data_IF_825600092549
#
_entry.id   IF_825600092549
#
_cell.length_a   1.000
_cell.length_b   1.000
_cell.length_c   1.000
_cell.angle_alpha   90.00
_cell.angle_beta   90.00
_cell.angle_gamma   90.00
#
_symmetry.space_group_name_H-M   'P 1'
#
loop_
_entity.id
_entity.type
_entity.pdbx_description
1 polymer ?
#
# COMPACT_ATOMS: atom_id res chain seq x y z
N UNK A 1 -27.23 -33.35 -14.05
CA UNK A 1 -25.75 -34.26 -13.00
C UNK A 1 -26.20 -34.54 -11.69
N UNK A 2 -25.21 -34.78 -11.50
CA UNK A 2 -24.77 -34.97 -9.62
C UNK A 2 -24.58 -34.00 -9.45
N UNK A 3 -25.27 -33.23 -8.44
CA UNK A 3 -24.92 -32.25 -7.47
C UNK A 3 -23.36 -32.30 -6.96
N UNK A 4 -22.45 -31.55 -7.39
CA UNK A 4 -21.06 -31.30 -6.94
C UNK A 4 -20.91 -31.49 -5.74
N UNK A 5 -20.15 -31.92 -5.19
CA UNK A 5 -19.78 -32.10 -3.53
C UNK A 5 -18.89 -30.69 -3.08
N UNK A 6 -18.61 -30.52 -1.76
CA UNK A 6 -17.49 -29.16 -1.80
C UNK A 6 -16.80 -29.32 -2.18
N UNK A 7 -15.85 -30.41 -1.65
CA UNK A 7 -14.48 -30.88 -2.16
C UNK A 7 -14.37 -30.70 -3.43
N UNK A 8 -15.16 -31.54 -4.83
CA UNK A 8 -14.78 -31.44 -5.54
C UNK A 8 -14.93 -29.74 -6.32
N UNK A 9 -16.13 -29.02 -6.02
CA UNK A 9 -16.00 -27.69 -5.88
C UNK A 9 -14.83 -26.62 -5.54
N UNK A 10 -14.41 -26.99 -4.09
CA UNK A 10 -13.05 -26.77 -4.16
C UNK A 10 -11.78 -26.87 -4.77
N UNK A 11 -11.66 -28.12 -5.41
CA UNK A 11 -10.83 -28.57 -6.39
C UNK A 11 -10.87 -27.99 -7.77
N UNK A 12 -12.14 -27.74 -8.24
CA UNK A 12 -12.74 -27.24 -9.66
C UNK A 12 -12.10 -25.61 -9.52
N UNK A 13 -12.01 -24.91 -8.19
CA UNK A 13 -11.78 -23.88 -8.22
C UNK A 13 -9.99 -23.34 -8.38
N UNK A 14 -9.46 -24.19 -7.46
CA UNK A 14 -8.19 -24.86 -7.34
C UNK A 14 -7.64 -24.74 -8.69
N UNK A 15 -8.20 -25.80 -9.71
CA UNK A 15 -7.46 -25.99 -10.83
C UNK A 15 -8.03 -25.05 -12.06
N UNK A 16 -8.62 -24.20 -11.76
CA UNK A 16 -9.13 -23.38 -12.35
C UNK A 16 -8.60 -21.88 -12.34
N UNK A 17 -8.27 -21.46 -11.09
CA UNK A 17 -7.35 -20.78 -10.41
C UNK A 17 -7.65 -19.51 -10.33
N UNK A 18 -9.54 -19.85 -9.83
CA UNK A 18 -10.71 -19.34 -9.29
C UNK A 18 -10.00 -18.56 -8.06
N UNK A 19 -10.64 -16.88 -7.54
CA UNK A 19 -10.37 -17.16 -6.44
C UNK A 19 -11.63 -16.92 -5.83
N UNK A 20 -12.57 -17.49 -6.01
CA UNK A 20 -13.89 -17.58 -5.02
C UNK A 20 -14.88 -18.19 -5.25
N UNK A 21 -15.66 -18.49 -4.23
CA UNK A 21 -16.70 -19.51 -4.34
C UNK A 21 -18.17 -19.47 -3.58
N UNK A 22 -18.69 -19.07 -4.18
CA UNK A 22 -20.12 -19.06 -3.80
C UNK A 22 -21.46 -19.90 -3.74
N UNK A 23 -21.86 -20.36 -2.63
CA UNK A 23 -23.50 -20.89 -2.36
C UNK A 23 -24.04 -19.79 -1.96
N UNK A 24 -24.86 -20.14 -2.55
CA UNK A 24 -26.44 -19.17 -2.10
C UNK A 24 -27.56 -19.69 -2.14
N UNK A 25 -28.80 -20.28 -1.60
CA UNK A 25 -30.13 -20.61 -1.85
C UNK A 25 -30.54 -19.78 -3.01
N UNK A 26 -31.26 -20.84 -3.70
CA UNK A 26 -31.66 -20.16 -5.51
C UNK A 26 -30.84 -19.37 -6.42
N UNK A 27 -29.49 -20.19 -6.26
CA UNK A 27 -28.83 -19.75 -6.97
C UNK A 27 -27.48 -21.34 -7.41
N UNK A 28 -27.12 -21.45 -8.55
CA UNK A 28 -26.03 -22.69 -8.51
C UNK A 28 -24.81 -21.99 -7.96
N UNK A 29 -23.76 -23.35 -7.49
CA UNK A 29 -22.48 -23.14 -6.98
C UNK A 29 -21.81 -22.16 -7.91
N UNK A 30 -21.27 -21.41 -7.53
CA UNK A 30 -20.39 -20.09 -8.47
C UNK A 30 -19.16 -19.79 -8.09
N UNK A 31 -18.00 -19.95 -9.33
CA UNK A 31 -16.74 -19.29 -8.89
C UNK A 31 -16.57 -18.20 -9.88
N UNK A 32 -15.46 -17.63 -8.82
CA UNK A 32 -15.32 -16.36 -9.78
C UNK A 32 -13.90 -16.44 -10.20
N UNK A 33 -13.87 -16.71 -11.86
CA UNK A 33 -12.30 -17.32 -12.52
C UNK A 33 -11.88 -15.77 -13.32
N UNK A 34 -10.65 -15.58 -13.23
CA UNK A 34 -10.62 -14.55 -13.65
C UNK A 34 -11.39 -12.64 -13.69
N UNK A 35 -11.61 -12.95 -12.62
CA UNK A 35 -12.97 -11.69 -12.12
C UNK A 35 -14.36 -11.57 -12.55
N UNK A 36 -14.79 -13.47 -13.65
CA UNK A 36 -16.03 -13.68 -14.02
C UNK A 36 -16.36 -14.57 -13.38
N UNK A 37 -17.81 -14.53 -12.84
CA UNK A 37 -18.65 -15.07 -12.19
C UNK A 37 -19.44 -16.24 -13.07
N UNK A 38 -18.54 -18.01 -12.88
CA UNK A 38 -19.08 -18.78 -13.59
C UNK A 38 -19.94 -19.57 -12.67
N UNK A 39 -21.02 -20.40 -13.38
CA UNK A 39 -21.71 -21.31 -12.52
C UNK A 39 -20.49 -23.11 -12.69
N UNK A 40 -20.53 -23.22 -11.91
CA UNK A 40 -20.16 -25.29 -11.82
C UNK A 40 -21.52 -25.84 -12.30
N UNK A 41 -22.75 -25.99 -12.33
CA UNK A 41 -23.84 -26.77 -11.85
C UNK A 41 -25.04 -26.18 -12.76
N UNK A 42 -25.93 -26.34 -13.74
CA UNK A 42 -27.15 -26.04 -13.59
C UNK A 42 -28.42 -26.11 -12.71
N UNK A 43 -27.96 -27.18 -11.64
CA UNK A 43 -28.72 -27.37 -10.40
C UNK A 43 -28.37 -26.15 -9.26
N UNK A 44 -29.43 -25.51 -8.59
CA UNK A 44 -29.58 -24.67 -7.86
C UNK A 44 -29.53 -25.15 -6.51
N UNK A 45 -29.00 -24.64 -5.08
CA UNK A 45 -28.96 -25.15 -3.81
C UNK A 45 -30.24 -24.74 -3.41
N UNK A 46 -30.84 -25.71 -3.11
CA UNK A 46 -32.29 -25.76 -2.39
C UNK A 46 -31.94 -25.21 -0.74
N UNK A 47 -33.35 -24.68 -0.32
CA UNK A 47 -33.14 -24.18 1.48
C UNK A 47 -32.01 -25.22 2.44
N UNK A 48 -31.62 -25.19 3.01
CA UNK A 48 -30.86 -25.93 3.90
C UNK A 48 -29.64 -26.63 3.14
N UNK A 49 -29.01 -26.66 2.18
CA UNK A 49 -28.25 -27.77 1.86
C UNK A 49 -27.09 -27.01 2.19
N UNK A 50 -27.04 -25.91 1.90
CA UNK A 50 -26.00 -24.89 2.44
C UNK A 50 -25.48 -24.94 3.87
N UNK A 51 -26.41 -24.94 4.93
CA UNK A 51 -26.51 -25.34 6.36
C UNK A 51 -25.68 -26.50 6.68
N UNK A 52 -26.33 -28.09 5.69
CA UNK A 52 -25.76 -28.93 5.91
C UNK A 52 -24.02 -28.66 5.39
N UNK A 53 -23.50 -28.26 4.50
CA UNK A 53 -22.52 -27.99 4.21
C UNK A 53 -21.62 -27.08 5.19
N UNK A 54 -22.32 -25.94 5.52
CA UNK A 54 -21.68 -25.21 6.86
C UNK A 54 -20.76 -26.04 8.17
N UNK A 55 -21.93 -26.80 8.73
CA UNK A 55 -22.15 -27.99 9.79
C UNK A 55 -21.23 -28.35 9.37
N UNK A 56 -20.71 -29.19 7.98
CA UNK A 56 -19.82 -30.13 7.61
C UNK A 56 -18.70 -29.85 8.03
N UNK A 57 -18.07 -28.76 7.98
CA UNK A 57 -17.01 -27.70 7.83
C UNK A 57 -16.67 -27.38 9.54
N UNK A 58 -17.40 -27.07 9.96
CA UNK A 58 -17.24 -26.43 11.41
C UNK A 58 -16.96 -27.73 12.64
N UNK A 59 -16.47 -27.16 13.15
CA UNK A 59 -16.45 -27.98 14.31
C UNK A 59 -17.16 -27.39 15.75
N UNK A 60 -17.89 -28.22 16.74
CA UNK A 60 -18.84 -28.01 17.85
C UNK A 60 -18.52 -26.63 18.44
N UNK A 61 -17.20 -26.05 18.30
CA UNK A 61 -17.37 -25.04 19.24
C UNK A 61 -18.08 -23.36 17.91
N UNK A 62 -17.57 -23.61 16.64
CA UNK A 62 -17.90 -22.76 15.53
C UNK A 62 -19.45 -22.88 15.33
N UNK A 63 -20.23 -23.85 15.44
CA UNK A 63 -21.74 -24.18 15.16
C UNK A 63 -22.07 -23.71 16.44
N UNK A 64 -21.52 -23.61 17.56
CA UNK A 64 -22.32 -23.18 18.72
C UNK A 64 -22.49 -21.63 18.71
N UNK A 65 -21.26 -21.06 18.36
CA UNK A 65 -20.81 -19.79 17.60
C UNK A 65 -21.81 -19.16 16.96
N UNK A 66 -21.85 -19.95 15.96
CA UNK A 66 -22.86 -19.63 14.39
C UNK A 66 -24.22 -19.26 15.19
N UNK A 67 -24.58 -20.45 15.80
CA UNK A 67 -25.72 -20.62 16.24
C UNK A 67 -26.64 -19.22 16.93
N UNK A 68 -25.09 -18.53 18.14
CA UNK A 68 -25.56 -17.13 18.60
C UNK A 68 -25.21 -16.40 17.54
N UNK A 69 -24.87 -15.95 16.74
CA UNK A 69 -24.11 -14.72 16.09
C UNK A 69 -24.43 -15.43 14.68
N UNK A 70 -25.17 -14.16 13.40
CA UNK A 70 -25.55 -14.66 12.12
C UNK A 70 -24.45 -15.23 11.37
N UNK A 71 -22.86 -14.97 11.36
CA UNK A 71 -22.15 -14.24 10.87
C UNK A 71 -20.61 -15.82 11.95
N UNK A 72 -19.95 -16.40 10.71
CA UNK A 72 -19.15 -17.08 11.26
C UNK A 72 -17.74 -16.45 10.14
N UNK A 73 -16.29 -16.42 10.55
CA UNK A 73 -15.71 -16.55 9.59
C UNK A 73 -14.51 -17.40 10.07
N UNK A 74 -14.21 -18.25 9.12
CA UNK A 74 -13.06 -19.30 9.35
C UNK A 74 -11.91 -19.75 8.72
N UNK A 75 -10.84 -20.17 8.80
CA UNK A 75 -10.02 -21.24 7.24
C UNK A 75 -10.41 -22.58 7.76
N UNK A 76 -9.64 -23.10 6.73
CA UNK A 76 -10.01 -24.57 5.99
C UNK A 76 -8.69 -25.00 5.31
N UNK A 77 -8.08 -25.49 5.84
CA UNK A 77 -6.95 -26.35 4.71
C UNK A 77 -7.25 -27.39 4.41
N UNK A 78 -7.10 -27.80 3.03
CA UNK A 78 -7.69 -29.28 2.72
C UNK A 78 -5.98 -29.46 1.83
N UNK A 79 -5.75 -30.89 1.96
CA UNK A 79 -4.38 -31.62 1.47
C UNK A 79 -4.25 -31.62 0.20
N UNK A 80 -3.21 -31.22 -0.70
CA UNK A 80 -3.03 -30.81 -2.04
C UNK A 80 -4.37 -29.67 -2.78
N UNK A 81 -5.10 -29.29 -2.15
CA UNK A 81 -5.59 -27.77 -2.86
C UNK A 81 -5.21 -26.62 -2.20
N UNK A 82 -5.08 -26.88 -0.88
CA UNK A 82 -4.57 -25.15 -0.18
C UNK A 82 -5.10 -24.96 1.02
N UNK A 83 -4.99 -23.95 1.55
CA UNK A 83 -6.09 -22.87 2.41
C UNK A 83 -7.08 -22.10 2.17
N UNK A 84 -7.83 -22.11 2.37
CA UNK A 84 -9.40 -21.12 2.07
C UNK A 84 -10.32 -20.52 3.29
N UNK A 85 -10.41 -19.36 2.77
CA UNK A 85 -10.70 -18.17 4.01
C UNK A 85 -12.61 -18.55 3.64
N UNK A 86 -13.40 -19.15 4.64
CA UNK A 86 -14.52 -19.32 4.69
C UNK A 86 -15.48 -18.43 5.35
N UNK A 87 -16.29 -17.56 4.61
CA UNK A 87 -17.24 -16.34 5.15
C UNK A 87 -19.13 -17.44 5.45
N UNK A 88 -19.35 -17.89 6.42
CA UNK A 88 -20.44 -18.34 6.50
C UNK A 88 -21.68 -16.97 7.51
N UNK A 89 -22.47 -16.88 6.43
CA UNK A 89 -23.74 -16.29 6.91
C UNK A 89 -24.78 -16.03 6.67
N UNK A 90 -26.25 -15.11 7.42
CA UNK A 90 -27.46 -15.50 6.86
C UNK A 90 -28.13 -14.67 6.22
N UNK A 91 -29.02 -14.87 5.17
CA UNK A 91 -29.84 -14.17 4.72
C UNK A 91 -30.87 -14.56 4.03
N UNK A 92 -32.07 -13.45 4.40
CA UNK A 92 -33.12 -14.31 4.17
C UNK A 92 -34.04 -15.46 4.78
N UNK A 93 -33.42 -15.92 6.09
CA UNK A 93 -33.32 -17.16 6.89
C UNK A 93 -32.71 -17.99 6.43
N UNK A 94 -31.63 -18.16 5.39
CA UNK A 94 -31.09 -19.16 5.09
C UNK A 94 -29.61 -18.86 4.77
N UNK A 95 -28.84 -20.10 5.16
CA UNK A 95 -27.47 -19.88 5.66
C UNK A 95 -27.06 -19.62 3.84
N UNK A 96 -25.95 -18.63 3.88
CA UNK A 96 -24.72 -18.57 2.99
C UNK A 96 -23.81 -18.61 2.76
N UNK A 97 -22.63 -19.15 2.03
CA UNK A 97 -21.12 -19.40 2.16
C UNK A 97 -20.65 -18.30 1.12
N UNK A 98 -19.63 -17.71 1.32
CA UNK A 98 -18.24 -17.42 0.63
C UNK A 98 -16.83 -17.58 0.82
N UNK A 99 -16.08 -18.94 0.01
CA UNK A 99 -14.98 -19.48 0.12
C UNK A 99 -13.63 -18.48 -0.51
N UNK A 100 -13.00 -17.67 0.26
CA UNK A 100 -11.95 -17.41 -0.77
C UNK A 100 -10.85 -19.08 -0.82
N UNK A 101 -10.13 -18.62 -2.02
CA UNK A 101 -9.15 -19.09 -2.45
C UNK A 101 -7.82 -18.74 -1.47
N UNK A 102 -7.21 -19.12 -0.67
CA UNK A 102 -6.01 -17.92 -0.21
C UNK A 102 -4.33 -18.95 -0.57
N UNK A 103 -3.66 -18.12 -1.26
CA UNK A 103 -2.36 -18.05 -2.48
C UNK A 103 -1.99 -19.04 -1.44
N UNK A 104 -1.45 -20.16 -1.91
CA UNK A 104 -0.30 -21.47 -2.02
C UNK A 104 1.21 -20.96 -2.32
N UNK A 105 1.30 -20.35 -3.11
CA UNK A 105 2.61 -20.12 -4.01
C UNK A 105 3.27 -19.02 -3.52
N UNK A 106 4.44 -18.80 -2.48
CA UNK A 106 5.50 -18.08 -1.71
C UNK A 106 6.08 -17.38 -2.95
N UNK A 107 5.28 -15.97 -3.39
CA UNK A 107 6.11 -15.15 -4.62
C UNK A 107 7.40 -15.20 -4.17
N UNK A 108 8.33 -15.40 -5.31
CA UNK A 108 10.05 -14.95 -5.43
C UNK A 108 10.42 -13.50 -5.12
N UNK A 109 11.26 -12.97 -4.35
CA UNK A 109 11.31 -11.61 -4.30
C UNK A 109 11.81 -11.26 -5.53
N UNK A 110 12.97 -11.78 -6.21
CA UNK A 110 13.41 -11.73 -7.56
C UNK A 110 12.41 -11.42 -8.92
N UNK A 111 11.38 -12.35 -8.93
CA UNK A 111 10.60 -12.25 -9.55
C UNK A 111 9.51 -11.05 -9.27
N UNK A 112 9.26 -10.75 -8.13
CA UNK A 112 8.59 -9.39 -7.60
C UNK A 112 9.10 -8.40 -7.86
N UNK A 113 11.03 -8.29 -8.27
CA UNK A 113 11.49 -6.99 -8.69
C UNK A 113 11.68 -6.26 -7.45
N UNK A 114 11.47 -6.99 -6.35
CA UNK A 114 11.70 -6.01 -5.17
C UNK A 114 13.47 -5.33 -5.09
N UNK A 115 13.34 -4.22 -5.01
CA UNK A 115 14.80 -3.27 -4.66
C UNK A 115 15.79 -4.18 -3.08
N UNK A 116 16.57 -4.52 -4.33
CA UNK A 116 17.93 -5.03 -3.28
C UNK A 116 17.94 -4.59 -1.49
N UNK A 117 17.54 -3.04 -1.44
CA UNK A 117 17.60 -2.40 0.05
C UNK A 117 16.81 -3.32 0.56
N UNK A 118 15.49 -3.63 0.33
CA UNK A 118 14.66 -4.81 1.21
C UNK A 118 15.75 -5.66 1.57
N UNK A 119 15.99 -6.50 1.27
CA UNK A 119 16.60 -7.49 1.74
C UNK A 119 17.68 -7.08 2.95
N UNK A 120 18.81 -5.97 2.76
CA UNK A 120 19.34 -5.56 3.75
C UNK A 120 18.27 -4.70 4.79
N UNK A 121 17.08 -4.28 4.56
CA UNK A 121 16.40 -3.85 5.88
C UNK A 121 16.03 -5.11 6.80
N UNK A 122 15.45 -6.54 5.85
CA UNK A 122 14.70 -7.57 6.59
C UNK A 122 16.19 -8.01 7.25
N UNK A 123 17.12 -7.90 6.96
CA UNK A 123 18.33 -9.03 7.70
C UNK A 123 18.68 -8.13 8.99
N UNK A 124 18.17 -6.84 8.99
CA UNK A 124 18.93 -6.28 10.58
C UNK A 124 18.01 -7.08 11.88
N UNK A 125 18.99 -7.05 12.74
CA UNK A 125 18.77 -7.68 13.59
C UNK A 125 17.25 -7.15 14.50
N UNK A 126 17.06 -5.80 14.52
CA UNK A 126 16.25 -5.50 15.27
C UNK A 126 15.90 -3.95 14.53
N UNK A 127 14.15 -3.57 15.32
CA UNK A 127 13.76 -2.32 14.65
C UNK A 127 12.34 -2.57 14.24
N UNK A 128 12.27 -1.17 13.41
CA UNK A 128 10.84 -1.52 12.85
C UNK A 128 10.96 -1.21 11.93
N UNK A 129 9.85 -1.80 10.56
CA UNK A 129 10.05 -1.52 9.39
C UNK A 129 8.44 -1.82 9.03
N UNK A 130 8.06 -0.67 8.22
CA UNK A 130 6.51 -0.69 7.83
C UNK A 130 6.37 -0.45 6.32
N UNK A 131 5.32 -1.47 6.11
CA UNK A 131 5.14 -1.74 4.45
C UNK A 131 3.45 -0.96 4.79
N UNK A 132 3.64 -0.07 3.75
CA UNK A 132 2.72 1.60 3.56
C UNK A 132 1.63 1.28 1.99
N UNK A 133 0.97 1.46 2.35
CA UNK A 133 -0.17 1.42 0.49
C UNK A 133 -1.19 1.05 0.61
N UNK A 134 -2.33 1.29 -0.30
CA UNK A 134 -3.91 1.02 -0.07
C UNK A 134 -4.13 -0.48 -0.49
N UNK A 135 -4.93 -0.81 0.10
CA UNK A 135 -5.71 -2.28 -0.56
C UNK A 135 -5.35 -3.17 -1.92
N UNK A 136 -4.50 -3.70 -1.60
CA UNK A 136 -4.39 -4.47 -2.99
C UNK A 136 -3.14 -4.34 -3.99
N UNK A 137 -2.45 -3.10 -2.72
CA UNK A 137 -0.94 -2.61 -3.77
C UNK A 137 -0.20 -3.59 -3.49
N UNK A 138 -0.18 -5.15 -2.99
CA UNK A 138 0.89 -6.09 -3.12
C UNK A 138 1.73 -6.34 -1.93
N UNK A 139 1.45 -5.36 -0.15
CA UNK A 139 1.96 -5.14 0.51
C UNK A 139 2.25 -6.73 1.23
N UNK A 140 1.06 -7.49 1.31
CA UNK A 140 1.16 -8.38 2.32
C UNK A 140 2.20 -10.03 0.96
N UNK A 141 2.05 -9.70 -0.25
CA UNK A 141 2.90 -10.18 -1.41
C UNK A 141 4.64 -10.44 -1.37
N UNK A 142 4.82 -8.88 -1.01
CA UNK A 142 6.18 -8.69 -0.79
C UNK A 142 6.71 -9.01 0.60
N UNK A 143 5.83 -8.49 1.52
CA UNK A 143 5.92 -9.08 2.95
C UNK A 143 6.58 -10.74 3.02
N UNK A 144 5.55 -11.47 2.13
CA UNK A 144 5.85 -13.16 2.53
C UNK A 144 7.32 -13.23 1.37
N UNK A 145 7.11 -12.32 0.53
CA UNK A 145 8.50 -12.60 -0.36
C UNK A 145 9.93 -12.72 0.47
N UNK A 146 9.52 -11.19 1.43
CA UNK A 146 10.71 -10.81 2.26
C UNK A 146 10.98 -11.79 3.54
N UNK A 147 9.71 -12.74 4.08
CA UNK A 147 9.70 -13.39 5.11
C UNK A 147 10.09 -14.72 4.71
N UNK A 148 9.99 -15.20 3.55
CA UNK A 148 10.65 -16.42 3.24
C UNK A 148 12.11 -16.47 2.92
N UNK A 149 12.89 -14.68 2.17
CA UNK A 149 14.05 -14.75 1.96
C UNK A 149 14.61 -14.45 3.41
N UNK A 150 14.29 -14.44 4.23
CA UNK A 150 14.73 -14.77 5.78
C UNK A 150 15.31 -15.39 6.52
N UNK A 151 13.64 -16.27 6.31
CA UNK A 151 13.55 -17.72 6.83
C UNK A 151 14.47 -18.79 5.64
N UNK A 152 15.00 -18.70 4.68
CA UNK A 152 15.88 -19.35 4.20
C UNK A 152 17.31 -18.43 4.46
N UNK A 153 17.98 -17.79 4.81
CA UNK A 153 18.71 -16.78 4.79
C UNK A 153 19.42 -16.69 6.13
N UNK A 154 18.61 -16.98 6.90
CA UNK A 154 18.91 -16.78 8.53
C UNK A 154 18.41 -17.91 9.10
N UNK A 155 18.71 -18.18 10.31
CA UNK A 155 18.50 -18.94 11.65
C UNK A 155 17.77 -18.35 12.52
N UNK A 156 16.76 -18.96 13.12
CA UNK A 156 15.94 -18.37 14.26
C UNK A 156 14.50 -18.37 14.57
N UNK A 157 13.51 -17.66 15.03
CA UNK A 157 11.82 -17.87 15.01
C UNK A 157 11.56 -16.66 14.43
N UNK A 158 10.55 -17.38 13.63
CA UNK A 158 9.42 -15.79 13.01
C UNK A 158 8.20 -16.45 13.56
N UNK A 159 7.37 -15.10 13.87
CA UNK A 159 6.19 -15.06 14.52
C UNK A 159 5.63 -14.25 13.84
N UNK A 160 4.19 -14.49 13.14
CA UNK A 160 3.37 -14.29 12.31
C UNK A 160 2.01 -13.69 13.35
N UNK A 161 1.31 -12.65 13.05
CA UNK A 161 0.21 -12.83 13.97
C UNK A 161 -0.50 -11.80 12.67
N UNK A 162 -1.94 -12.36 11.90
CA UNK A 162 -2.36 -11.82 10.81
C UNK A 162 -3.63 -12.01 11.14
N UNK A 163 -5.06 -11.24 10.10
CA UNK A 163 -6.13 -11.56 10.22
C UNK A 163 -6.71 -11.31 8.89
N UNK A 164 -6.79 -12.71 8.02
CA UNK A 164 -6.15 -13.75 8.06
C UNK A 164 -4.57 -13.82 7.45
N UNK A 165 -4.20 -15.02 8.06
CA UNK A 165 -2.81 -15.65 7.11
C UNK A 165 -3.05 -16.31 5.88
N UNK A 166 -2.59 -14.80 4.95
CA UNK A 166 -2.79 -15.05 3.27
C UNK A 166 -1.75 -15.69 2.75
N UNK A 167 -0.01 -15.91 3.18
CA UNK A 167 0.36 -17.25 3.07
C UNK A 167 1.25 -18.06 3.65
N UNK A 168 1.33 -19.44 3.61
CA UNK A 168 1.52 -20.22 4.45
C UNK A 168 3.28 -20.09 4.10
N UNK A 169 4.07 -20.25 5.16
CA UNK A 169 5.38 -20.48 5.25
C UNK A 169 6.15 -21.60 5.53
N UNK A 170 7.07 -22.89 5.28
CA UNK A 170 7.49 -23.72 5.56
C UNK A 170 8.75 -23.19 6.65
N UNK A 171 9.07 -24.19 7.64
CA UNK A 171 10.49 -23.98 8.14
C UNK A 171 11.52 -24.48 7.04
N UNK A 172 12.42 -23.78 7.01
CA UNK A 172 13.10 -23.67 6.15
C UNK A 172 15.16 -23.71 7.70
N UNK A 173 15.52 -22.03 7.21
CA UNK A 173 16.63 -22.12 8.54
C UNK A 173 15.96 -21.11 9.46
N UNK A 174 14.56 -20.96 9.19
CA UNK A 174 13.95 -20.27 10.79
C UNK A 174 12.78 -21.80 11.49
N UNK A 175 12.17 -21.68 11.94
CA UNK A 175 10.84 -21.64 12.61
C UNK A 175 9.95 -20.79 12.39
N UNK A 176 9.45 -20.86 11.65
CA UNK A 176 8.40 -19.95 11.53
C UNK A 176 6.36 -20.15 12.32
N UNK A 177 6.45 -19.94 12.95
CA UNK A 177 4.92 -19.61 13.82
C UNK A 177 3.50 -18.83 12.58
N UNK A 178 2.93 -18.91 12.50
CA UNK A 178 1.95 -17.95 11.90
C UNK A 178 0.54 -17.95 12.88
N UNK A 179 -0.05 -17.03 13.52
CA UNK A 179 -1.23 -17.22 14.23
C UNK A 179 -2.02 -16.08 13.62
N UNK A 180 -2.90 -16.89 13.27
CA UNK A 180 -4.62 -15.96 12.65
C UNK A 180 -5.48 -15.74 14.02
N UNK A 181 -5.19 -14.66 13.67
CA UNK A 181 -6.61 -13.92 15.08
C UNK A 181 -8.02 -14.80 14.47
N UNK A 182 -8.46 -14.78 15.99
CA UNK A 182 -10.25 -15.45 15.60
C UNK A 182 -9.90 -17.01 15.48
N UNK A 183 -8.74 -17.67 15.15
CA UNK A 183 -8.83 -18.84 14.78
C UNK A 183 -7.71 -19.35 15.96
N UNK A 184 -5.97 -19.17 15.89
CA UNK A 184 -4.92 -19.55 16.85
C UNK A 184 -4.76 -18.22 17.93
N UNK A 185 -5.58 -17.15 18.34
CA UNK A 185 -5.65 -16.66 19.04
C UNK A 185 -6.67 -15.42 19.53
N UNK A 186 -7.26 -14.95 20.38
CA UNK A 186 -8.64 -14.62 20.11
C UNK A 186 -8.44 -12.71 19.88
N UNK A 187 -7.48 -12.26 19.88
CA UNK A 187 -7.23 -11.40 19.64
C UNK A 187 -5.43 -10.73 19.41
N UNK A 188 -5.70 -9.62 18.51
CA UNK A 188 -4.04 -9.04 18.13
C UNK A 188 -3.80 -8.95 19.54
N UNK A 189 -4.02 -8.22 20.58
CA UNK A 189 -4.05 -7.71 21.97
C UNK A 189 -3.18 -8.77 23.07
N UNK A 190 -4.20 -9.91 22.35
CA UNK A 190 -3.79 -11.60 23.13
C UNK A 190 -2.53 -12.11 22.76
N UNK A 191 -2.58 -12.36 21.24
CA UNK A 191 -1.33 -12.05 20.49
C UNK A 191 0.12 -11.72 21.12
N UNK A 192 -0.17 -10.26 20.41
CA UNK A 192 0.99 -9.47 21.10
C UNK A 192 1.49 -9.07 22.52
N UNK A 193 0.67 -9.42 23.41
CA UNK A 193 0.85 -9.27 24.83
C UNK A 193 1.62 -11.13 25.17
N UNK A 194 1.54 -11.63 24.52
CA UNK A 194 2.53 -13.46 24.78
C UNK A 194 3.82 -13.08 23.64
N UNK A 195 3.50 -12.80 22.86
CA UNK A 195 4.57 -12.89 21.86
C UNK A 195 6.16 -13.23 22.32
N UNK A 196 6.51 -11.79 22.84
CA UNK A 196 7.72 -11.95 24.04
C UNK A 196 8.24 -13.41 24.72
N UNK A 197 7.25 -13.81 24.97
CA UNK A 197 7.25 -15.08 25.59
C UNK A 197 7.41 -16.46 24.75
N UNK A 198 7.46 -16.25 23.51
CA UNK A 198 7.61 -17.02 22.57
C UNK A 198 9.25 -16.89 21.87
N UNK A 199 10.48 -16.36 22.52
CA UNK A 199 11.66 -15.63 21.89
C UNK A 199 11.78 -15.71 20.82
N UNK A 200 10.97 -14.62 19.64
CA UNK A 200 11.10 -14.83 18.45
C UNK A 200 12.37 -13.43 17.87
N UNK A 201 12.95 -13.33 16.66
CA UNK A 201 13.95 -12.81 16.48
C UNK A 201 13.17 -11.81 15.93
N UNK A 202 12.31 -12.51 14.80
CA UNK A 202 11.44 -11.87 14.10
C UNK A 202 9.95 -11.71 13.81
N UNK A 203 9.53 -10.51 13.88
CA UNK A 203 7.48 -10.35 14.65
C UNK A 203 6.67 -9.83 13.41
N UNK A 204 6.02 -10.16 12.80
CA UNK A 204 5.82 -9.70 12.10
C UNK A 204 3.85 -9.77 12.50
N UNK A 205 3.47 -8.10 12.70
CA UNK A 205 2.29 -7.75 12.89
C UNK A 205 1.17 -7.50 11.27
N UNK A 206 0.53 -8.28 11.22
CA UNK A 206 0.08 -8.04 9.95
C UNK A 206 -0.66 -6.98 9.23
N UNK A 207 -1.25 -5.67 10.54
CA UNK A 207 -1.38 -4.64 10.10
C UNK A 207 -1.74 -4.09 11.36
N UNK A 208 -1.35 -2.16 11.53
CA UNK A 208 -1.26 -1.87 12.82
C UNK A 208 -2.42 -0.93 12.29
N UNK A 209 -3.58 -0.82 13.49
CA UNK A 209 -4.82 0.09 13.30
C UNK A 209 -5.06 1.13 14.14
N UNK A 210 -4.86 0.77 15.53
CA UNK A 210 -4.65 1.31 16.59
C UNK A 210 -3.48 1.66 17.26
N UNK A 211 -3.64 2.45 18.60
CA UNK A 211 -2.35 3.28 19.15
C UNK A 211 -2.16 2.01 19.47
N UNK A 212 -2.62 0.85 20.59
CA UNK A 212 -2.22 -0.30 21.02
C UNK A 212 -1.27 -1.06 20.30
N UNK A 213 -1.45 -1.36 18.87
CA UNK A 213 -0.58 -1.98 18.55
C UNK A 213 0.23 -1.72 17.99
N UNK A 214 0.48 -0.08 17.69
CA UNK A 214 1.54 0.35 17.30
C UNK A 214 2.78 0.61 18.61
N UNK A 215 2.12 0.73 19.96
CA UNK A 215 2.86 0.78 21.03
C UNK A 215 3.23 -0.86 21.23
N UNK A 216 3.12 -1.71 20.90
CA UNK A 216 3.51 -2.87 20.81
C UNK A 216 4.65 -2.88 19.77
N UNK A 217 4.24 -2.85 18.41
CA UNK A 217 5.91 -2.63 17.89
C UNK A 217 6.77 -1.71 18.21
N UNK A 218 6.79 -0.35 18.37
CA UNK A 218 7.93 -0.24 18.76
C UNK A 218 8.54 -0.58 20.23
N UNK A 219 7.50 -0.94 20.97
CA UNK A 219 8.25 -1.96 22.21
C UNK A 219 8.61 -3.22 21.80
N UNK A 220 8.70 -4.17 20.48
CA UNK A 220 9.24 -5.47 20.33
C UNK A 220 10.89 -4.92 19.23
N UNK A 221 10.51 -3.46 18.76
CA UNK A 221 11.96 -3.04 18.22
C UNK A 221 12.95 -2.30 19.10
N UNK A 222 12.46 -1.88 20.25
CA UNK A 222 13.12 -1.19 21.25
C UNK A 222 14.11 -2.73 22.35
N UNK A 223 13.24 -3.34 22.50
CA UNK A 223 13.51 -4.95 23.33
C UNK A 223 14.67 -5.88 22.48
N UNK A 224 14.91 -5.45 20.85
CA UNK A 224 15.81 -6.26 20.47
C UNK A 224 15.49 -7.03 18.99
N UNK A 225 14.31 -6.83 18.55
CA UNK A 225 13.49 -7.49 17.87
C UNK A 225 13.06 -6.69 16.87
N UNK A 226 13.59 -7.85 15.22
CA UNK A 226 12.89 -7.29 14.19
C UNK A 226 11.56 -6.94 13.98
N UNK A 227 11.00 -5.82 14.11
CA UNK A 227 9.27 -5.82 14.01
C UNK A 227 8.94 -5.51 12.26
N UNK A 228 7.82 -6.02 11.73
CA UNK A 228 7.42 -6.03 10.68
C UNK A 228 5.91 -5.72 10.92
N UNK A 229 5.47 -4.57 10.17
CA UNK A 229 4.01 -4.85 10.14
C UNK A 229 3.60 -3.86 8.79
N UNK A 230 2.21 -3.91 9.04
CA UNK A 230 1.56 -2.94 7.21
C UNK A 230 0.45 -1.81 8.17
N UNK A 231 0.53 -0.69 7.60
CA UNK A 231 -0.26 0.37 7.53
C UNK A 231 -0.58 0.86 6.57
N UNK A 232 -2.04 1.38 6.63
CA UNK A 232 -2.57 2.03 5.26
C UNK A 232 -2.23 3.57 5.33
N UNK A 233 -1.00 3.50 4.48
CA UNK A 233 -1.21 5.14 4.35
C UNK A 233 -0.65 5.22 2.78
N UNK A 234 -0.70 6.21 1.94
CA UNK A 234 -0.28 6.86 0.33
C UNK A 234 1.43 6.80 0.17
N UNK A 235 1.80 6.95 1.75
CA UNK A 235 3.70 7.21 1.03
C UNK A 235 4.03 7.35 2.50
N UNK A 236 5.25 7.50 2.48
CA UNK A 236 6.35 7.93 4.21
C UNK A 236 5.61 8.82 5.04
N UNK A 237 5.86 9.91 4.60
CA UNK A 237 5.46 10.75 4.97
C UNK A 237 3.49 10.97 5.47
N UNK A 238 2.56 10.27 4.95
CA UNK A 238 1.08 9.78 5.55
C UNK A 238 1.26 9.19 6.09
N UNK A 239 2.57 8.03 5.99
CA UNK A 239 2.82 6.93 7.71
C UNK A 239 2.98 7.27 8.80
N UNK A 240 4.07 8.40 8.71
CA UNK A 240 4.56 9.13 9.75
C UNK A 240 3.10 9.95 10.72
N UNK A 241 2.21 10.76 9.41
CA UNK A 241 1.23 11.49 9.99
C UNK A 241 -0.01 10.51 10.74
N UNK A 242 0.13 9.66 10.48
CA UNK A 242 -1.01 8.88 10.63
C UNK A 242 -0.23 8.23 11.96
N UNK A 243 0.53 7.66 12.43
CA UNK A 243 0.98 7.16 13.45
C UNK A 243 0.87 8.02 14.46
N UNK A 244 1.36 9.70 14.25
CA UNK A 244 1.52 10.61 15.00
C UNK A 244 -0.14 10.91 15.82
N UNK A 245 -1.03 10.72 14.49
CA UNK A 245 -2.54 10.69 14.93
C UNK A 245 -3.23 9.52 15.65
N UNK A 246 -2.35 8.77 15.78
CA UNK A 246 -2.86 7.44 16.87
C UNK A 246 -2.31 7.65 18.42
N UNK A 247 -1.62 8.97 18.49
CA UNK A 247 -1.36 9.18 20.11
C UNK A 247 -2.05 10.49 20.18
N UNK A 248 -2.08 10.92 21.74
CA UNK A 248 -2.48 12.41 22.18
C UNK A 248 -1.76 13.43 22.17
N UNK A 249 -1.71 14.47 21.50
CA UNK A 249 0.04 15.65 21.64
C UNK A 249 0.39 15.14 22.42
N UNK A 250 0.32 15.21 23.61
CA UNK A 250 0.99 15.36 24.71
C UNK A 250 2.15 14.16 24.83
N UNK A 251 2.38 13.08 24.02
CA UNK A 251 3.06 12.04 23.81
C UNK A 251 3.77 12.24 22.09
N UNK A 252 3.19 13.14 21.45
CA UNK A 252 4.18 13.23 20.18
C UNK A 252 5.47 13.43 20.95
N UNK A 253 5.96 14.38 21.73
CA UNK A 253 7.64 14.18 21.63
C UNK A 253 8.39 12.86 22.15
N UNK A 254 7.90 12.03 22.61
CA UNK A 254 8.15 11.13 23.33
C UNK A 254 7.80 10.10 21.94
N UNK A 255 7.12 9.98 21.61
CA UNK A 255 6.82 8.81 20.03
C UNK A 255 7.91 9.52 18.88
N UNK A 256 7.97 10.40 18.57
CA UNK A 256 9.04 10.98 17.55
C UNK A 256 10.24 10.31 18.10
N UNK A 257 10.66 10.18 19.11
CA UNK A 257 12.32 10.30 20.09
C UNK A 257 11.83 8.82 19.96
N UNK A 258 11.19 7.61 19.84
CA UNK A 258 10.65 6.11 20.01
C UNK A 258 11.63 6.11 18.60
N UNK A 259 10.31 6.77 17.26
CA UNK A 259 10.43 6.31 16.13
C UNK A 259 11.64 6.50 15.32
N UNK A 260 12.58 7.71 16.14
CA UNK A 260 13.35 7.75 15.36
C UNK A 260 14.97 6.94 15.93
N UNK A 261 14.69 6.25 16.92
CA UNK A 261 15.29 5.41 17.18
C UNK A 261 15.30 3.87 16.90
N UNK A 262 14.12 3.44 16.84
CA UNK A 262 13.51 2.25 16.13
C UNK A 262 13.08 2.11 14.83
N UNK A 263 13.28 3.21 14.08
CA UNK A 263 12.60 3.03 12.64
C UNK A 263 14.16 2.53 11.89
N UNK A 264 13.46 1.49 10.77
CA UNK A 264 14.74 1.06 9.96
C UNK A 264 14.34 1.50 8.91
N UNK A 265 12.96 1.60 8.40
CA UNK A 265 12.25 2.02 6.85
C UNK A 265 10.96 2.16 6.97
N UNK A 266 10.36 3.00 6.24
CA UNK A 266 9.54 2.95 5.32
C UNK A 266 8.90 2.47 4.13
N UNK A 267 8.44 1.57 3.28
CA UNK A 267 8.25 1.08 2.38
C UNK A 267 6.81 1.17 1.62
N UNK A 268 6.66 1.86 1.24
CA UNK A 268 5.25 2.43 0.27
C UNK A 268 5.17 1.87 -1.04
N UNK A 269 4.23 1.56 -1.41
CA UNK A 269 4.07 0.43 -2.37
C UNK A 269 3.02 0.77 -3.35
N UNK A 270 2.71 0.35 -4.47
CA UNK A 270 1.43 1.28 -5.70
C UNK A 270 1.59 -0.17 -6.45
N UNK A 271 0.88 -0.54 -7.20
CA UNK A 271 1.17 -1.93 -8.16
C UNK A 271 0.25 -0.84 -9.71
N UNK A 272 1.60 -0.89 -10.49
CA UNK A 272 0.66 0.03 -11.83
C UNK A 272 0.86 -1.26 -12.82
N UNK A 273 -0.03 -0.76 -13.93
CA UNK A 273 -0.32 -2.01 -15.02
C UNK A 273 0.53 -1.52 -16.21
N UNK A 274 1.21 -2.99 -16.22
CA UNK A 274 2.14 -3.58 -17.11
C UNK A 274 2.28 -3.18 -18.50
N UNK A 275 2.73 -2.86 -19.85
CA UNK A 275 2.40 -3.56 -21.38
C UNK A 275 2.08 -4.42 -21.31
N UNK A 276 2.77 -5.31 -20.63
CA UNK A 276 2.35 -6.58 -21.11
C UNK A 276 0.99 -7.38 -20.40
N UNK A 277 0.15 -6.14 -19.65
CA UNK A 277 -1.64 -6.53 -19.39
C UNK A 277 -0.99 -7.27 -17.86
N UNK A 278 -0.10 -7.32 -17.11
CA UNK A 278 0.66 -7.57 -15.91
C UNK A 278 0.64 -6.60 -15.00
N UNK A 279 1.05 -6.68 -13.39
CA UNK A 279 1.40 -4.99 -13.02
C UNK A 279 3.03 -5.32 -12.10
N UNK A 280 3.35 -4.63 -12.27
CA UNK A 280 4.61 -3.95 -11.51
C UNK A 280 4.77 -3.11 -9.93
N UNK A 281 5.32 -3.10 -9.07
CA UNK A 281 5.22 -2.81 -8.07
C UNK A 281 6.04 -1.62 -8.38
N UNK A 282 5.74 -0.67 -8.05
CA UNK A 282 6.47 0.83 -7.96
C UNK A 282 6.39 1.36 -6.23
N UNK A 283 7.81 1.27 -5.68
CA UNK A 283 8.05 1.36 -4.39
C UNK A 283 8.75 2.56 -3.82
N UNK A 284 8.43 3.56 -2.81
CA UNK A 284 9.02 4.44 -2.57
C UNK A 284 9.25 3.68 -0.94
N UNK A 285 10.84 4.03 -0.82
CA UNK A 285 11.55 3.77 0.03
C UNK A 285 12.15 4.86 0.63
N UNK A 286 12.09 4.87 2.15
CA UNK A 286 12.79 5.75 3.69
C UNK A 286 13.25 4.80 4.48
N UNK A 287 14.42 5.03 4.28
CA UNK A 287 15.58 4.08 4.92
C UNK A 287 15.96 4.85 6.16
N UNK A 288 15.90 4.09 7.43
CA UNK A 288 16.12 4.71 8.86
C UNK A 288 17.58 5.10 8.95
N UNK A 289 18.09 6.05 8.17
CA UNK A 289 19.89 7.11 8.62
C UNK A 289 19.75 7.54 9.55
N UNK A 290 21.01 7.81 9.94
CA UNK A 290 20.92 9.09 11.27
C UNK A 290 20.09 10.18 10.75
N UNK A 291 20.31 10.89 9.36
CA UNK A 291 19.98 11.76 9.38
C UNK A 291 18.19 11.46 9.20
N UNK A 292 17.68 10.80 8.67
CA UNK A 292 15.82 10.12 8.93
C UNK A 292 15.78 10.57 10.03
N UNK A 293 16.14 9.72 10.94
CA UNK A 293 16.08 9.85 12.35
C UNK A 293 16.10 11.18 13.27
N UNK A 294 17.06 12.15 12.87
CA UNK A 294 16.89 13.31 13.26
C UNK A 294 15.79 14.43 12.52
N UNK A 295 15.17 13.94 11.46
CA UNK A 295 14.30 14.71 10.64
C UNK A 295 12.76 14.22 11.79
N UNK A 296 13.01 12.82 12.03
CA UNK A 296 11.89 12.33 12.60
C UNK A 296 11.84 12.81 14.04
N UNK A 297 12.81 12.82 14.68
CA UNK A 297 12.84 13.21 16.36
C UNK A 297 12.29 14.68 16.19
N UNK A 298 12.46 15.56 15.14
CA UNK A 298 12.38 17.07 15.06
C UNK A 298 10.78 17.18 14.59
N UNK A 299 10.07 16.06 14.10
CA UNK A 299 8.59 15.86 13.94
C UNK A 299 8.48 17.07 12.48
N UNK A 300 9.95 17.08 11.52
CA UNK A 300 9.97 17.59 10.04
C UNK A 300 9.64 16.46 9.34
N UNK A 301 8.54 15.79 9.05
CA UNK A 301 7.77 14.95 8.27
C UNK A 301 7.84 15.08 6.62
N UNK A 302 7.74 16.52 6.28
CA UNK A 302 7.78 17.30 4.86
C UNK A 302 9.28 16.75 4.48
N UNK A 303 10.52 17.15 5.39
CA UNK A 303 11.65 16.88 4.98
C UNK A 303 12.03 15.81 4.41
N UNK A 304 11.05 14.75 4.87
CA UNK A 304 11.73 13.20 4.34
C UNK A 304 11.47 13.04 3.00
N UNK A 305 10.46 13.69 2.20
CA UNK A 305 10.43 13.63 0.84
C UNK A 305 11.72 13.83 0.03
N UNK A 306 12.25 14.90 0.19
CA UNK A 306 13.50 15.70 -0.12
C UNK A 306 14.92 14.75 0.50
N UNK A 307 14.72 14.09 1.35
CA UNK A 307 15.78 13.27 1.81
C UNK A 307 16.14 12.21 1.24
N UNK A 308 14.73 11.73 0.70
CA UNK A 308 14.80 10.24 -0.20
C UNK A 308 15.46 10.52 -1.28
N UNK A 309 14.99 11.98 -2.12
CA UNK A 309 15.27 12.38 -3.48
C UNK A 309 17.10 12.74 -2.99
N UNK A 310 17.29 13.06 -2.54
CA UNK A 310 19.07 12.75 -2.14
C UNK A 310 19.91 12.31 -1.61
N UNK A 311 18.72 10.79 -1.97
CA UNK A 311 20.09 10.02 -1.18
C UNK A 311 19.80 8.25 -1.34
N UNK A 312 19.86 8.72 -2.71
CA UNK A 312 19.57 7.24 -3.63
C UNK A 312 20.74 6.24 -3.11
N UNK A 313 21.95 6.46 -3.34
CA UNK A 313 22.99 6.00 -3.04
C UNK A 313 22.87 5.06 -1.95
N UNK A 314 21.98 5.48 -0.56
CA UNK A 314 21.81 4.90 0.68
C UNK A 314 20.49 3.70 0.03
N UNK A 315 19.92 3.63 -1.13
CA UNK A 315 18.42 2.65 -1.60
C UNK A 315 17.21 3.09 -0.89
N UNK A 316 17.21 4.65 -0.90
CA UNK A 316 16.20 5.54 -0.59
C UNK A 316 15.86 5.69 -2.36
N UNK A 317 14.52 5.74 -2.65
CA UNK A 317 13.84 6.26 -3.40
C UNK A 317 12.11 6.41 -3.47
N UNK A 318 12.07 7.71 -4.22
CA UNK A 318 10.47 8.64 -4.35
C UNK A 318 9.80 7.50 -5.56
N UNK A 319 8.27 7.64 -5.41
CA UNK A 319 7.42 7.16 -6.43
C UNK A 319 8.35 7.77 -7.97
N UNK A 320 8.17 8.63 -7.58
CA UNK A 320 8.45 9.02 -9.41
C UNK A 320 9.85 8.42 -9.76
N UNK A 321 10.71 8.62 -8.77
CA UNK A 321 11.65 8.15 -9.42
C UNK A 321 11.63 6.40 -9.32
N UNK A 322 10.69 5.49 -8.95
CA UNK A 322 10.37 4.40 -8.88
C UNK A 322 9.77 4.12 -10.57
N UNK A 323 8.94 5.01 -10.52
CA UNK A 323 7.88 5.35 -11.95
C UNK A 323 8.81 5.47 -13.01
N UNK A 324 9.84 6.20 -12.65
CA UNK A 324 10.31 6.94 -14.12
C UNK A 324 11.77 5.24 -14.07
N UNK A 325 12.07 4.41 -13.73
CA UNK A 325 13.09 3.11 -13.65
C UNK A 325 12.34 2.16 -14.04
N UNK A 326 11.10 2.20 -14.00
CA UNK A 326 9.77 1.14 -14.41
C UNK A 326 9.69 1.70 -16.11
N UNK A 327 9.39 2.74 -16.04
CA UNK A 327 9.27 3.00 -17.56
C UNK A 327 10.64 2.95 -18.32
N UNK A 328 12.10 3.46 -18.41
CA UNK A 328 12.84 3.56 -18.49
C UNK A 328 13.36 1.84 -18.97
N UNK A 329 12.64 1.34 -17.93
CA UNK A 329 12.87 -0.75 -18.23
C UNK A 329 11.77 -0.96 -19.64
N UNK A 330 10.95 -0.23 -19.99
CA UNK A 330 9.54 -0.42 -20.90
C UNK A 330 8.99 -1.31 -20.43
N UNK A 331 8.42 -1.45 -19.27
CA UNK A 331 8.05 -2.68 -17.94
C UNK A 331 6.27 -1.27 -18.00
N UNK A 332 6.29 -0.48 -18.13
CA UNK A 332 4.97 0.64 -18.10
C UNK A 332 5.28 1.75 -19.38
N UNK A 333 3.80 2.41 -19.14
CA UNK A 333 3.91 3.28 -20.64
C UNK A 333 3.97 4.77 -19.90
N UNK A 334 4.54 5.51 -20.46
CA UNK A 334 4.68 6.85 -20.24
C UNK A 334 3.13 7.57 -19.28
N UNK A 335 2.08 7.37 -20.50
CA UNK A 335 0.68 7.53 -19.73
C UNK A 335 0.43 7.07 -18.08
N UNK A 336 0.80 5.82 -17.79
CA UNK A 336 0.57 5.37 -16.74
C UNK A 336 1.59 5.81 -15.77
N UNK A 337 3.10 6.11 -16.31
CA UNK A 337 4.34 6.39 -15.24
C UNK A 337 3.72 7.92 -14.94
N UNK A 338 3.00 8.77 -15.46
CA UNK A 338 2.39 10.09 -15.45
C UNK A 338 1.24 9.80 -14.70
N UNK A 339 0.28 9.26 -14.91
CA UNK A 339 -0.72 9.33 -14.18
C UNK A 339 -0.54 9.27 -12.54
N UNK A 340 0.47 7.87 -12.62
CA UNK A 340 0.56 7.75 -11.04
C UNK A 340 1.84 8.40 -10.40
N UNK A 341 1.93 9.34 -10.94
CA UNK A 341 3.25 10.27 -10.25
C UNK A 341 2.55 11.25 -9.75
N UNK A 342 3.62 11.41 -8.53
CA UNK A 342 3.27 12.47 -7.15
C UNK A 342 3.79 13.72 -7.39
N UNK A 343 4.62 14.55 -8.70
CA UNK A 343 4.65 15.29 -9.38
C UNK A 343 4.77 15.00 -10.88
N UNK A 344 3.53 14.67 -11.53
CA UNK A 344 3.63 15.12 -13.09
C UNK A 344 4.71 15.49 -13.79
N UNK A 345 4.51 16.95 -13.72
CA UNK A 345 5.35 18.16 -14.04
C UNK A 345 6.78 17.36 -13.69
N UNK A 346 7.66 16.81 -12.55
CA UNK A 346 8.79 17.03 -12.41
C UNK A 346 9.30 15.52 -13.16
N UNK A 347 7.98 14.48 -13.06
CA UNK A 347 8.64 13.10 -13.78
C UNK A 347 7.88 13.38 -15.28
N UNK A 348 7.38 13.98 -15.77
CA UNK A 348 7.34 14.59 -17.62
C UNK A 348 8.79 15.35 -17.57
N UNK A 349 8.79 16.55 -16.99
CA UNK A 349 10.52 16.90 -17.62
C UNK A 349 11.49 15.78 -17.83
N UNK A 350 11.61 14.79 -16.72
CA UNK A 350 12.93 14.12 -16.59
C UNK A 350 13.13 12.64 -17.50
N UNK A 351 11.56 12.30 -18.51
CA UNK A 351 11.54 11.62 -19.02
C UNK A 351 11.27 12.17 -20.46
N UNK A 352 11.28 13.59 -21.01
CA UNK A 352 11.69 14.59 -22.28
C UNK A 352 13.14 14.46 -21.91
N UNK A 353 13.58 15.04 -20.84
CA UNK A 353 15.34 15.07 -20.68
C UNK A 353 16.14 13.94 -20.88
N UNK A 354 15.42 12.67 -20.74
CA UNK A 354 15.54 11.34 -21.17
C UNK A 354 16.16 10.98 -22.62
N UNK A 355 14.57 10.74 -22.84
CA UNK A 355 14.19 10.64 -24.59
C UNK A 355 14.99 11.66 -25.38
N UNK A 356 15.26 12.95 -25.15
CA UNK A 356 15.79 13.58 -25.98
C UNK A 356 17.42 13.63 -25.34
N UNK A 357 18.55 13.44 -26.15
CA UNK A 357 19.95 13.62 -26.66
C UNK A 357 20.28 15.00 -26.17
N UNK A 358 19.54 15.59 -27.47
CA UNK A 358 19.68 17.10 -27.89
C UNK A 358 19.21 18.06 -26.52
N UNK A 359 18.29 17.64 -25.92
CA UNK A 359 18.00 18.28 -25.22
C UNK A 359 18.90 18.58 -23.70
N UNK A 360 19.65 17.21 -23.19
CA UNK A 360 20.38 16.85 -22.63
C UNK A 360 21.57 17.80 -22.77
N UNK A 361 22.24 17.83 -24.20
CA UNK A 361 23.45 18.92 -24.33
C UNK A 361 23.04 20.22 -24.22
N UNK A 362 22.20 20.60 -24.49
CA UNK A 362 21.89 21.99 -24.38
C UNK A 362 21.03 22.20 -22.85
N UNK A 363 21.36 21.51 -22.29
CA UNK A 363 21.03 21.64 -20.59
C UNK A 363 22.53 21.76 -20.04
N UNK A 364 23.66 21.26 -20.14
CA UNK A 364 25.23 21.64 -19.53
C UNK A 364 25.56 22.62 -19.72
N UNK A 365 25.21 23.61 -18.31
CA UNK A 365 25.83 24.91 -18.90
C UNK A 365 26.69 25.59 -18.15
N UNK A 366 27.96 24.39 -17.63
CA UNK A 366 29.26 24.43 -17.06
C UNK A 366 30.11 23.52 -18.09
N UNK A 367 29.64 22.81 -18.81
CA UNK A 367 30.23 21.87 -19.59
C UNK A 367 31.12 20.85 -19.34
N UNK A 368 30.55 20.20 -18.00
CA UNK A 368 31.26 18.69 -17.37
C UNK A 368 30.59 17.35 -17.76
N UNK A 369 29.97 18.03 -18.89
CA UNK A 369 28.74 16.96 -19.22
C UNK A 369 27.79 16.01 -17.83
N UNK A 370 27.38 16.79 -17.15
CA UNK A 370 27.15 16.53 -16.46
C UNK A 370 25.52 17.34 -16.12
N UNK A 371 24.50 17.91 -16.09
CA UNK A 371 23.39 18.61 -15.15
C UNK A 371 23.06 18.97 -13.83
N UNK A 372 23.31 19.79 -13.44
CA UNK A 372 22.89 20.10 -11.60
C UNK A 372 22.14 20.38 -12.02
N UNK A 373 20.95 20.03 -10.57
CA UNK A 373 19.06 20.79 -10.69
C UNK A 373 19.42 21.80 -10.53
N UNK A 374 20.34 22.54 -10.32
CA UNK A 374 20.53 23.91 -10.27
C UNK A 374 20.64 24.63 -11.49
N UNK A 375 21.56 23.80 -12.48
CA UNK A 375 21.32 24.44 -14.02
C UNK A 375 19.74 24.12 -14.34
N UNK A 376 18.98 23.15 -14.11
CA UNK A 376 17.83 22.84 -14.71
C UNK A 376 16.79 24.08 -14.09
N UNK A 377 17.26 24.54 -12.83
CA UNK A 377 16.34 25.89 -12.52
C UNK A 377 17.02 27.17 -12.84
N UNK A 378 18.19 27.56 -13.78
CA UNK A 378 18.76 28.53 -14.40
C UNK A 378 17.85 28.56 -15.84
N UNK A 379 17.52 27.70 -16.56
CA UNK A 379 17.03 27.33 -18.14
C UNK A 379 15.70 27.51 -17.99
N UNK A 380 14.93 27.63 -16.55
CA UNK A 380 13.46 27.88 -16.88
C UNK A 380 13.32 29.36 -15.82
N UNK A 381 13.60 30.26 -17.35
CA UNK A 381 13.92 31.77 -17.30
C UNK A 381 12.49 32.30 -17.42
N UNK A 382 11.44 31.75 -17.03
CA UNK A 382 10.04 32.10 -16.82
C UNK A 382 10.05 32.22 -15.38
N UNK A 383 10.46 33.84 -14.91
CA UNK A 383 10.49 34.07 -13.26
C UNK A 383 8.98 34.62 -13.23
N UNK A 384 7.84 34.93 -14.22
CA UNK A 384 6.70 35.33 -13.58
C UNK A 384 5.57 33.95 -13.53
N UNK A 385 5.89 32.70 -14.34
CA UNK A 385 5.10 31.68 -14.68
C UNK A 385 3.98 31.69 -15.74
N UNK A 386 4.20 32.54 -16.53
CA UNK A 386 3.26 32.88 -17.67
C UNK A 386 3.64 32.20 -18.93
N UNK A 387 4.50 31.11 -19.16
CA UNK A 387 4.80 30.42 -20.29
C UNK A 387 6.25 31.06 -20.54
N UNK A 388 6.17 32.16 -21.09
CA UNK A 388 6.73 33.07 -22.26
C UNK A 388 7.82 33.62 -21.55
N UNK A 389 9.24 33.59 -22.50
CA UNK A 389 10.39 34.02 -22.06
C UNK A 389 10.27 35.50 -22.26
N UNK A 390 10.06 36.55 -21.51
CA UNK A 390 10.59 38.26 -21.82
C UNK A 390 11.65 38.36 -22.43
N UNK A 391 11.42 39.47 -23.43
CA UNK A 391 12.95 40.47 -23.29
C UNK A 391 13.96 40.74 -22.41
N UNK A 392 13.15 41.30 -21.25
CA UNK A 392 13.56 41.77 -20.09
C UNK A 392 14.19 40.03 -19.38
N UNK A 393 13.50 39.21 -18.81
CA UNK A 393 13.85 37.61 -18.65
C UNK A 393 15.07 37.35 -19.44
N UNK A 394 14.85 37.62 -20.73
CA UNK A 394 16.22 36.97 -21.72
C UNK A 394 17.72 37.85 -21.44
N UNK A 395 17.05 39.18 -20.78
CA UNK A 395 18.41 40.07 -21.21
C UNK A 395 18.99 39.52 -19.00
N UNK A 396 18.40 39.12 -18.51
CA UNK A 396 18.73 38.51 -17.45
C UNK A 396 19.67 37.91 -17.41
N UNK A 397 19.57 37.06 -17.95
CA UNK A 397 20.31 35.41 -17.78
C UNK A 397 21.16 35.84 -18.90
N UNK A 398 21.19 36.55 -19.91
CA UNK A 398 22.60 36.82 -20.45
C UNK A 398 23.78 38.13 -19.69
N UNK A 399 23.31 38.83 -18.99
CA UNK A 399 23.72 39.35 -17.62
C UNK A 399 24.40 38.18 -16.60
N UNK A 400 23.97 37.15 -16.67
CA UNK A 400 24.26 35.96 -15.82
C UNK A 400 25.05 35.24 -16.14
N UNK A 401 24.56 34.62 -17.34
CA UNK A 401 25.30 33.05 -18.03
C UNK A 401 26.39 33.73 -19.17
N UNK A 402 26.09 34.81 -19.91
CA UNK A 402 26.76 35.26 -21.08
C UNK A 402 26.37 34.36 -22.09
N UNK A 403 24.97 34.03 -22.26
CA UNK A 403 24.41 33.15 -23.27
C UNK A 403 22.98 33.59 -23.63
N UNK A 404 22.65 33.69 -25.00
CA UNK A 404 21.65 34.37 -25.35
C UNK A 404 20.64 33.03 -25.77
N UNK A 405 19.39 33.50 -24.80
CA UNK A 405 18.59 32.35 -24.96
C UNK A 405 17.08 32.44 -26.16
N UNK A 406 16.64 31.65 -26.62
CA UNK A 406 15.41 32.19 -27.99
C UNK A 406 14.26 32.84 -27.19
N UNK A 407 14.24 33.80 -27.82
CA UNK A 407 12.83 34.24 -27.43
C UNK A 407 11.81 33.70 -27.83
N UNK A 408 10.95 32.95 -27.63
CA UNK A 408 9.57 32.52 -28.18
C UNK A 408 8.60 33.97 -27.94
N UNK A 409 8.10 34.53 -29.54
CA UNK A 409 7.37 35.31 -30.01
C UNK A 409 5.57 34.95 -30.22
N UNK A 410 5.13 35.03 -29.32
CA UNK A 410 3.36 35.30 -29.56
C UNK A 410 3.30 35.36 -30.78
N UNK A 411 2.32 34.70 -31.76
CA UNK A 411 1.55 35.57 -32.73
C UNK A 411 0.71 36.36 -31.97
N UNK A 412 0.34 37.56 -32.92
CA UNK A 412 -0.18 38.55 -32.11
C UNK A 412 -1.82 38.21 -32.43
N UNK A 413 -2.83 38.02 -31.37
CA UNK A 413 -3.76 37.29 -31.94
C UNK A 413 -4.90 39.08 -32.11
N UNK A 414 -5.83 38.69 -32.92
CA UNK A 414 -6.40 40.17 -33.51
C UNK A 414 -7.55 41.19 -32.38
N UNK A 415 -7.16 42.25 -32.45
CA UNK A 415 -8.51 43.22 -31.66
C UNK A 415 -9.81 42.90 -32.02
N UNK A 416 -10.49 42.72 -32.05
CA UNK A 416 -12.11 43.15 -31.39
C UNK A 416 -12.50 42.71 -30.77
N UNK A 417 -13.25 42.70 -29.63
CA UNK A 417 -14.93 42.59 -29.30
C UNK A 417 -15.20 42.50 -27.85
N UNK A 418 -15.24 43.77 -26.95
CA UNK A 418 -15.91 44.30 -25.98
C UNK A 418 -17.23 43.23 -25.53
N UNK A 419 -17.41 42.31 -24.43
CA UNK A 419 -18.44 41.69 -23.91
C UNK A 419 -18.59 42.44 -22.70
N UNK A 420 -20.27 42.64 -22.70
CA UNK A 420 -20.43 43.51 -21.33
C UNK A 420 -20.95 42.20 -20.29
N UNK A 421 -20.41 43.23 -18.76
CA UNK A 421 -19.82 43.26 -17.91
C UNK A 421 -21.95 41.88 -17.01
N UNK A 422 -21.13 40.92 -16.37
CA UNK A 422 -22.32 40.01 -15.39
C UNK A 422 -23.13 40.93 -14.24
N UNK A 423 -24.32 40.48 -14.21
CA UNK A 423 -24.95 41.68 -13.09
C UNK A 423 -24.48 40.72 -11.54
N UNK A 424 -24.64 41.91 -10.91
CA UNK A 424 -24.63 42.02 -9.72
C UNK A 424 -25.40 40.76 -8.77
N UNK A 425 -25.47 40.13 -7.85
CA UNK A 425 -26.13 39.05 -7.14
C UNK A 425 -27.20 39.81 -6.69
N UNK A 426 -28.20 39.49 -6.47
CA UNK A 426 -29.63 40.07 -5.87
C UNK A 426 -29.40 39.50 -4.06
N UNK A 427 -29.63 40.39 -3.18
CA UNK A 427 -29.96 39.86 -1.75
C UNK A 427 -31.26 39.42 -1.72
N UNK A 428 -30.99 37.93 -1.42
CA UNK A 428 -32.50 37.10 -0.84
C UNK A 428 -32.21 36.93 1.03
N UNK A 429 -33.69 38.08 1.44
CA UNK A 429 -33.94 37.74 2.39
C UNK A 429 -34.48 36.66 2.84
N UNK A 430 -33.76 35.69 3.67
CA UNK A 430 -34.79 34.57 4.40
C UNK A 430 -34.98 34.23 6.01
N UNK A 431 -35.70 35.67 5.96
CA UNK A 431 -35.89 35.21 7.82
C UNK A 431 -36.90 33.63 8.16
N UNK A 432 -36.13 32.87 8.60
CA UNK A 432 -37.12 32.24 9.22
C UNK A 432 -36.72 31.17 10.36
N UNK A 433 -36.88 31.87 11.68
CA UNK A 433 -36.75 31.72 13.13
C UNK A 433 -37.06 30.63 13.26
N UNK A 434 -35.78 29.35 13.83
CA UNK A 434 -36.31 28.28 14.80
C UNK A 434 -36.06 28.38 15.87
N UNK A 435 -37.17 28.05 16.42
CA UNK A 435 -37.48 28.14 18.73
C UNK A 435 -36.34 27.17 18.95
N UNK A 436 -36.14 27.31 19.76
CA UNK A 436 -34.98 25.77 20.42
C UNK A 436 -36.51 25.22 21.62
N UNK A 437 -36.49 24.06 21.40
CA UNK A 437 -37.35 23.30 22.28
C UNK A 437 -36.39 22.89 23.37
N UNK A 438 -36.75 23.04 24.61
CA UNK A 438 -36.30 22.17 25.68
C UNK A 438 -37.26 20.86 25.53
N UNK A 439 -36.28 20.15 25.83
CA UNK A 439 -36.81 18.79 26.40
C UNK A 439 -35.56 18.10 27.35
N UNK A 440 -36.01 18.65 28.71
CA UNK A 440 -35.81 18.09 30.40
C UNK A 440 -36.95 17.23 30.64
N UNK A 441 -36.37 16.43 31.32
CA UNK A 441 -37.45 15.33 32.33
C UNK A 441 -38.00 14.26 31.33
N UNK A 442 -37.91 12.92 31.89
CA UNK A 442 -38.54 11.78 32.63
C UNK A 442 -37.83 10.45 32.33
N UNK A 443 -37.37 9.58 33.21
CA UNK A 443 -37.47 8.82 34.15
C UNK A 443 -36.27 7.30 33.19
#
# INVERSE_FOLDING_TARGET
MAQISFEEALKILTDKEGSDLYYSTGAPPSAKIFGVLSPFSDETMKPGEIEVIANSIMDEEQRLKFKASPEMNMAISRPGLGRFRVNIFRQRNQVSMVIRRLGTDLPNYKELGLPPVLMQLISQKRGLILFVGGTGSGKSTSLAALIDYCNENTQGHIITIEDPVEFTHKHKGCIVNQREVGTDTDSFEDALANTLRQAPDVILIGEIRHRETMEHALAFAETGHLCLSTLHANSANQAMDRIINFFPEERHPQLLQDLSLNMRGIVSQRLIPTVDGKRAAAIEILVGTPRAADLIAKGAVSDLKELMEKSEEQGMQTFDRALFKLYKAGRISEEEALKNADSRNNLGLKITLDDNPVAKQNADTDGDGIRSDEEAEALNADTNGDGVISEDEAKAIVAETGRTPQTTSTPAAPEDAAAPAPPAPEEVDNGSQFSLVDLDDKR
#
